data_IF_170295800770
#
_entry.id   IF_170295800770
#
_cell.length_a   1.000
_cell.length_b   1.000
_cell.length_c   1.000
_cell.angle_alpha   90.00
_cell.angle_beta   90.00
_cell.angle_gamma   90.00
#
_symmetry.space_group_name_H-M   'P 1'
#
loop_
_entity.id
_entity.type
_entity.pdbx_description
1 polymer ?
#
# COMPACT_ATOMS: atom_id res chain seq x y z
N UNK A 1 22.48 -38.20 57.09
CA UNK A 1 21.12 -37.24 57.23
C UNK A 1 21.06 -36.02 56.41
N UNK A 2 21.92 -35.54 56.30
CA UNK A 2 21.63 -34.07 55.13
C UNK A 2 21.17 -34.54 53.86
N UNK A 3 21.19 -35.34 52.95
CA UNK A 3 21.18 -36.40 52.15
C UNK A 3 19.16 -36.49 51.82
N UNK A 4 18.88 -37.13 52.56
CA UNK A 4 17.22 -37.42 53.29
C UNK A 4 17.24 -35.82 52.97
N UNK A 5 17.36 -35.33 54.16
CA UNK A 5 16.77 -33.54 53.84
C UNK A 5 16.36 -32.75 52.76
N UNK A 6 18.10 -32.97 51.76
CA UNK A 6 17.51 -32.43 50.51
C UNK A 6 16.55 -32.91 49.43
N UNK A 7 16.63 -34.65 49.71
CA UNK A 7 15.25 -35.29 49.16
C UNK A 7 14.00 -34.47 49.24
N UNK A 8 13.98 -34.60 51.14
CA UNK A 8 12.34 -33.90 51.20
C UNK A 8 12.15 -32.66 50.70
N UNK A 9 13.28 -31.57 51.21
CA UNK A 9 13.43 -30.20 50.29
C UNK A 9 13.04 -30.04 48.74
N UNK A 10 13.71 -30.65 48.12
CA UNK A 10 13.11 -31.10 46.65
C UNK A 10 11.96 -31.70 46.14
N UNK A 11 11.50 -32.81 47.03
CA UNK A 11 10.33 -33.02 46.16
C UNK A 11 9.04 -31.81 46.95
N UNK A 12 9.16 -30.79 48.31
CA UNK A 12 8.08 -30.27 48.71
C UNK A 12 8.20 -29.15 48.00
N UNK A 13 9.18 -28.72 47.34
CA UNK A 13 9.19 -27.49 45.84
C UNK A 13 8.38 -27.98 44.99
N UNK A 14 9.08 -29.37 43.86
CA UNK A 14 8.26 -30.07 42.62
C UNK A 14 6.89 -30.06 43.02
N UNK A 15 6.12 -30.25 44.68
CA UNK A 15 4.76 -30.43 44.64
C UNK A 15 4.11 -28.80 44.92
N UNK A 16 4.91 -28.14 44.99
CA UNK A 16 4.32 -26.42 45.31
C UNK A 16 4.55 -26.09 43.44
N UNK A 17 4.75 -26.60 42.98
CA UNK A 17 5.04 -25.64 41.18
C UNK A 17 4.10 -26.50 40.63
N UNK A 18 3.12 -27.60 41.15
CA UNK A 18 2.33 -28.14 40.40
C UNK A 18 1.04 -27.76 41.12
N UNK A 19 0.84 -26.78 41.83
CA UNK A 19 -0.33 -26.48 42.18
C UNK A 19 -1.32 -25.15 42.26
N UNK A 20 -0.28 -24.59 40.80
CA UNK A 20 -0.74 -22.89 39.62
C UNK A 20 -1.16 -23.13 38.22
N UNK A 21 -1.43 -24.50 38.19
CA UNK A 21 -2.05 -24.61 36.69
C UNK A 21 -3.52 -24.52 36.72
N UNK A 22 -4.23 -23.41 36.85
CA UNK A 22 -5.60 -23.34 36.74
C UNK A 22 -5.21 -22.97 35.23
N UNK A 23 -6.34 -23.89 34.74
CA UNK A 23 -6.45 -24.21 33.13
C UNK A 23 -8.27 -23.39 33.33
N UNK A 24 -7.30 -21.80 32.66
CA UNK A 24 -8.19 -20.85 32.56
C UNK A 24 -8.96 -21.48 30.91
N UNK A 25 -9.96 -22.09 31.30
CA UNK A 25 -10.56 -22.29 30.07
C UNK A 25 -11.72 -21.22 29.90
N UNK A 26 -11.10 -20.54 28.87
CA UNK A 26 -11.84 -18.91 28.28
C UNK A 26 -12.83 -19.53 27.38
N UNK A 27 -13.73 -19.82 28.14
CA UNK A 27 -15.52 -20.15 27.63
C UNK A 27 -15.59 -19.21 26.25
N UNK A 28 -15.23 -19.70 25.38
CA UNK A 28 -15.81 -19.01 23.62
C UNK A 28 -16.93 -18.42 23.86
N UNK A 29 -17.44 -17.34 24.31
CA UNK A 29 -18.64 -16.73 23.96
C UNK A 29 -18.56 -16.85 22.12
N UNK A 30 -20.11 -17.96 22.09
CA UNK A 30 -20.47 -18.42 20.57
C UNK A 30 -21.29 -17.19 19.60
N UNK A 31 -21.23 -16.34 19.71
CA UNK A 31 -21.92 -14.78 19.45
C UNK A 31 -21.18 -13.48 19.31
N UNK A 32 -19.72 -13.82 18.94
CA UNK A 32 -18.96 -12.33 18.75
C UNK A 32 -18.88 -12.46 16.86
N UNK A 33 -19.51 -11.53 16.43
CA UNK A 33 -19.58 -10.91 15.27
C UNK A 33 -18.30 -10.85 14.89
N UNK A 34 -17.80 -10.85 13.47
CA UNK A 34 -16.53 -10.44 13.26
C UNK A 34 -17.03 -8.85 12.75
N UNK A 35 -15.87 -8.25 13.71
CA UNK A 35 -16.30 -6.68 13.21
C UNK A 35 -15.00 -6.39 11.85
N UNK A 36 -15.82 -5.18 11.02
CA UNK A 36 -15.18 -4.76 10.19
C UNK A 36 -14.89 -3.32 10.38
N UNK A 37 -13.71 -2.95 10.47
CA UNK A 37 -13.90 -1.38 11.14
C UNK A 37 -13.50 -0.53 9.80
N UNK A 38 -14.56 0.35 8.94
CA UNK A 38 -13.96 0.69 8.01
C UNK A 38 -14.03 2.63 8.39
N UNK A 39 -12.97 3.32 8.31
CA UNK A 39 -12.57 4.48 8.25
C UNK A 39 -12.57 5.53 6.93
N UNK A 40 -14.22 6.34 6.98
CA UNK A 40 -14.07 7.12 5.69
C UNK A 40 -14.22 8.67 5.99
N UNK A 41 -14.37 9.21 5.11
CA UNK A 41 -14.68 10.75 5.01
C UNK A 41 -15.85 11.43 4.35
N UNK A 42 -16.65 12.36 4.53
CA UNK A 42 -17.26 12.80 4.40
C UNK A 42 -17.03 13.05 2.68
N UNK A 43 -17.47 13.11 2.01
CA UNK A 43 -17.24 13.74 0.04
C UNK A 43 -15.89 12.98 -0.55
N UNK A 44 -15.80 11.83 0.21
CA UNK A 44 -14.60 11.18 -0.35
C UNK A 44 -15.19 10.03 -1.38
N UNK A 45 -14.52 10.11 -2.37
CA UNK A 45 -15.50 9.72 -4.18
C UNK A 45 -15.24 8.35 -4.15
N UNK A 46 -13.88 7.30 -3.31
CA UNK A 46 -13.60 6.06 -3.36
C UNK A 46 -14.39 5.26 -1.78
N UNK A 47 -14.57 6.08 -0.70
CA UNK A 47 -15.17 5.52 0.21
C UNK A 47 -16.78 5.55 -0.53
N UNK A 48 -16.94 6.80 -0.70
CA UNK A 48 -18.47 6.74 -1.58
C UNK A 48 -18.87 5.00 -2.28
N UNK A 49 -17.65 4.44 -3.04
CA UNK A 49 -18.03 3.08 -3.63
C UNK A 49 -17.86 2.17 -2.90
N UNK A 50 -16.75 2.18 -1.92
CA UNK A 50 -16.64 1.26 -0.81
C UNK A 50 -17.57 1.07 0.00
N UNK A 51 -18.47 1.34 0.51
CA UNK A 51 -19.89 1.69 1.41
C UNK A 51 -20.80 0.87 0.81
N UNK A 52 -21.35 1.01 -0.26
CA UNK A 52 -22.36 0.19 -0.50
C UNK A 52 -21.64 -1.23 -1.08
N UNK A 53 -20.35 -1.35 -1.07
CA UNK A 53 -20.05 -2.59 -0.93
C UNK A 53 -19.84 -3.13 -0.07
N UNK A 54 -19.21 -2.61 0.89
CA UNK A 54 -19.17 -3.51 2.63
C UNK A 54 -20.85 -3.35 3.07
N UNK A 55 -21.91 -2.98 2.22
CA UNK A 55 -23.73 -3.45 3.14
C UNK A 55 -23.94 -4.58 2.26
N UNK A 56 -23.53 -4.74 1.22
CA UNK A 56 -23.69 -5.54 0.30
C UNK A 56 -23.05 -6.99 0.90
N UNK A 57 -22.04 -6.51 1.35
CA UNK A 57 -21.15 -7.74 2.47
C UNK A 57 -21.69 -8.03 3.59
N UNK A 58 -22.34 -7.15 3.93
CA UNK A 58 -23.02 -7.53 5.63
C UNK A 58 -24.05 -7.81 5.45
N UNK A 59 -24.93 -7.93 3.97
CA UNK A 59 -25.87 -8.68 3.66
C UNK A 59 -25.93 -10.04 3.71
N UNK A 60 -24.80 -10.68 3.03
CA UNK A 60 -24.03 -11.54 2.45
C UNK A 60 -23.35 -12.53 3.22
N UNK A 61 -22.99 -11.96 4.62
CA UNK A 61 -22.36 -12.94 5.76
C UNK A 61 -23.14 -12.16 7.22
N UNK A 62 -24.03 -12.52 7.92
CA UNK A 62 -25.08 -11.96 8.93
C UNK A 62 -24.32 -12.13 9.84
N UNK A 63 -22.74 -13.27 10.16
CA UNK A 63 -21.78 -13.26 11.15
C UNK A 63 -21.00 -12.28 11.12
N UNK A 64 -20.85 -11.26 10.26
CA UNK A 64 -20.12 -9.93 10.30
C UNK A 64 -20.97 -8.64 10.61
N UNK A 65 -19.97 -7.93 11.22
CA UNK A 65 -20.64 -6.76 11.70
C UNK A 65 -19.91 -5.34 10.81
N UNK A 66 -20.65 -4.40 10.42
CA UNK A 66 -19.62 -3.31 9.95
C UNK A 66 -19.66 -2.32 10.49
N UNK A 67 -18.40 -1.62 11.24
CA UNK A 67 -18.85 -0.61 12.04
C UNK A 67 -18.14 0.85 10.75
N UNK A 68 -18.42 1.68 11.02
CA UNK A 68 -18.55 2.70 9.92
C UNK A 68 -18.17 4.11 10.94
N UNK A 69 -16.80 4.80 10.74
CA UNK A 69 -16.30 6.23 11.19
C UNK A 69 -15.98 6.61 10.37
N UNK A 70 -16.24 8.13 10.45
CA UNK A 70 -16.13 9.46 9.89
C UNK A 70 -14.59 10.24 10.52
N UNK A 71 -13.99 10.44 9.58
CA UNK A 71 -12.72 10.81 10.10
C UNK A 71 -12.04 12.18 9.85
N UNK A 72 -13.36 12.85 9.11
CA UNK A 72 -12.73 14.41 8.38
C UNK A 72 -13.60 15.34 9.62
N UNK A 73 -14.29 14.85 10.13
CA UNK A 73 -15.56 15.80 11.29
C UNK A 73 -15.47 15.53 12.76
N UNK A 74 -14.70 14.37 12.89
CA UNK A 74 -14.83 13.73 13.81
C UNK A 74 -13.72 13.42 14.76
N UNK A 75 -13.01 13.88 15.51
CA UNK A 75 -11.59 13.90 16.38
C UNK A 75 -11.11 12.21 16.77
N UNK A 76 -12.36 12.32 17.59
CA UNK A 76 -12.07 10.58 17.84
C UNK A 76 -12.29 9.67 17.35
N UNK A 77 -12.75 9.21 16.05
CA UNK A 77 -12.63 8.88 15.07
C UNK A 77 -11.64 9.07 14.19
N UNK A 78 -11.02 9.79 14.21
CA UNK A 78 -9.48 10.23 13.72
C UNK A 78 -8.70 9.38 14.55
N UNK A 79 -8.45 9.45 15.94
CA UNK A 79 -7.64 8.97 16.79
C UNK A 79 -7.76 7.51 16.89
N UNK A 80 -9.04 7.08 16.56
CA UNK A 80 -9.23 5.63 16.64
C UNK A 80 -8.36 5.02 15.31
N UNK A 81 -8.65 5.53 14.26
CA UNK A 81 -8.30 5.13 13.03
C UNK A 81 -6.25 5.44 13.49
N UNK A 82 -5.78 6.37 13.78
CA UNK A 82 -4.43 6.29 14.03
C UNK A 82 -4.15 4.80 15.20
N UNK A 83 -4.84 5.05 16.59
CA UNK A 83 -4.82 3.58 16.63
C UNK A 83 -4.27 2.53 15.95
N UNK A 84 -5.37 1.99 15.16
CA UNK A 84 -5.92 0.79 14.47
C UNK A 84 -4.43 0.97 13.39
N UNK A 85 -4.07 1.98 13.08
CA UNK A 85 -2.89 2.03 12.47
C UNK A 85 -1.60 1.69 12.72
N UNK A 86 -1.32 2.12 14.18
CA UNK A 86 -0.01 2.24 14.70
C UNK A 86 -0.35 0.55 15.32
N UNK A 87 -0.96 0.36 15.40
CA UNK A 87 -1.18 -1.54 16.34
C UNK A 87 -0.69 -2.64 14.99
N UNK A 88 -1.15 -2.21 13.75
CA UNK A 88 -1.10 -2.69 12.75
C UNK A 88 0.12 -2.41 11.88
N UNK A 89 1.13 -1.34 12.43
CA UNK A 89 2.30 -1.01 11.88
C UNK A 89 2.07 -0.43 9.87
N UNK A 90 0.93 0.10 10.27
CA UNK A 90 -0.01 0.23 8.88
C UNK A 90 0.71 1.76 8.36
N UNK A 91 1.21 2.30 7.44
CA UNK A 91 0.95 3.80 7.03
C UNK A 91 0.08 4.62 6.25
N UNK A 92 -0.96 4.39 7.36
CA UNK A 92 -2.52 5.12 6.88
C UNK A 92 -2.02 6.45 6.66
N UNK A 93 -2.60 7.16 5.43
CA UNK A 93 -2.40 8.94 5.55
C UNK A 93 -3.69 9.19 5.40
N UNK A 94 -4.30 8.52 4.67
CA UNK A 94 -6.21 8.91 4.46
C UNK A 94 -7.16 7.41 4.45
N UNK A 95 -8.11 7.98 3.67
CA UNK A 95 -9.38 7.03 3.73
C UNK A 95 -9.89 6.38 2.08
N UNK A 96 -10.13 5.82 2.07
CA UNK A 96 -10.83 4.75 2.63
C UNK A 96 -9.99 3.79 3.39
N UNK A 97 -9.75 3.44 4.87
CA UNK A 97 -9.26 2.48 5.57
C UNK A 97 -9.79 1.48 6.27
N UNK A 98 -10.17 0.33 5.99
CA UNK A 98 -10.58 -1.27 6.15
C UNK A 98 -10.05 -2.13 6.73
N UNK A 99 -10.37 -2.80 8.10
CA UNK A 99 -10.00 -3.12 8.69
C UNK A 99 -10.60 -4.07 9.65
N UNK A 100 -10.11 -5.69 9.43
CA UNK A 100 -10.71 -7.15 9.59
C UNK A 100 -9.79 -7.70 9.91
N UNK A 101 -9.80 -7.63 11.60
CA UNK A 101 -8.90 -8.64 12.68
C UNK A 101 -7.74 -8.00 12.47
N UNK A 102 -6.62 -9.08 11.57
CA UNK A 102 -5.27 -8.71 11.79
C UNK A 102 -4.75 -8.32 9.93
N UNK A 103 -6.08 -8.36 9.17
CA UNK A 103 -6.11 -7.93 8.05
C UNK A 103 -6.37 -6.38 7.69
N UNK A 104 -5.55 -5.12 6.60
CA UNK A 104 -6.43 -3.92 6.43
C UNK A 104 -5.69 -3.56 5.32
N UNK A 105 -6.67 -2.78 4.50
CA UNK A 105 -6.67 -2.26 3.40
C UNK A 105 -6.90 -0.96 3.32
N UNK A 106 -5.98 -0.44 2.49
CA UNK A 106 -5.54 1.57 2.44
C UNK A 106 -6.44 1.69 0.62
N UNK A 107 -7.42 2.40 0.47
CA UNK A 107 -8.18 2.32 -0.84
C UNK A 107 -9.10 1.66 -0.98
N UNK A 108 -9.52 2.21 -2.07
CA UNK A 108 -10.59 1.21 -3.24
C UNK A 108 -10.39 1.71 -4.68
N UNK A 109 -10.07 0.31 -5.22
CA UNK A 109 -10.07 0.46 -6.77
C UNK A 109 -11.02 -0.21 -6.90
N UNK A 110 -11.66 -1.33 -6.81
CA UNK A 110 -13.25 -1.42 -7.39
C UNK A 110 -13.08 -2.81 -7.04
N UNK A 111 -14.37 -3.70 -6.83
CA UNK A 111 -14.82 -4.89 -6.44
C UNK A 111 -13.89 -5.84 -6.68
N UNK A 112 -13.47 -6.01 -8.06
CA UNK A 112 -12.82 -7.40 -8.48
C UNK A 112 -11.29 -7.51 -8.58
N UNK A 113 -11.26 -6.15 -7.66
CA UNK A 113 -9.72 -6.09 -6.86
C UNK A 113 -9.59 -5.85 -5.37
N UNK A 114 -10.14 -4.75 -4.64
CA UNK A 114 -10.01 -4.40 -3.16
C UNK A 114 -11.26 -5.48 -3.13
N UNK A 115 -12.23 -4.86 -3.21
CA UNK A 115 -13.55 -6.11 -2.56
C UNK A 115 -13.06 -7.35 -2.77
N UNK A 116 -12.76 -8.08 -3.42
CA UNK A 116 -12.38 -9.87 -3.52
C UNK A 116 -11.28 -10.05 -2.03
N UNK A 117 -10.26 -9.15 -2.23
CA UNK A 117 -9.85 -9.20 -0.93
C UNK A 117 -10.09 -9.23 0.35
N UNK A 118 -10.96 -7.89 -0.16
CA UNK A 118 -11.66 -7.80 1.73
C UNK A 118 -12.81 -8.78 1.87
N UNK A 119 -13.72 -9.30 0.88
CA UNK A 119 -14.28 -10.60 0.92
C UNK A 119 -13.55 -11.98 1.39
N UNK A 120 -12.16 -12.04 0.78
CA UNK A 120 -11.58 -13.58 1.29
C UNK A 120 -10.94 -12.98 2.96
N UNK A 121 -10.41 -11.53 3.34
CA UNK A 121 -9.91 -11.66 4.40
C UNK A 121 -11.44 -11.74 5.47
N UNK A 122 -12.64 -11.17 5.14
CA UNK A 122 -13.96 -11.96 5.72
C UNK A 122 -13.94 -13.63 5.93
N UNK A 123 -14.30 -14.15 4.98
CA UNK A 123 -13.80 -15.26 4.83
C UNK A 123 -12.82 -16.21 5.88
N UNK A 124 -11.72 -15.66 5.65
CA UNK A 124 -10.78 -16.30 6.67
C UNK A 124 -10.83 -15.81 7.84
N UNK A 125 -11.54 -14.99 8.46
CA UNK A 125 -11.83 -14.56 9.65
C UNK A 125 -12.85 -15.31 10.22
N UNK A 126 -13.43 -15.79 9.06
CA UNK A 126 -14.80 -16.67 9.62
C UNK A 126 -14.79 -18.05 9.93
N UNK A 127 -13.40 -18.37 9.26
CA UNK A 127 -12.82 -19.90 9.93
C UNK A 127 -13.22 -20.52 7.99
N UNK A 128 -13.50 -20.17 7.63
CA UNK A 128 -13.45 -20.66 5.93
C UNK A 128 -12.66 -20.77 5.47
N UNK A 129 -11.84 -21.91 5.76
CA UNK A 129 -10.67 -22.80 5.26
C UNK A 129 -10.69 -23.04 3.43
N UNK A 130 -10.98 -22.15 3.06
CA UNK A 130 -10.96 -22.07 1.10
C UNK A 130 -9.46 -21.56 1.21
N UNK A 131 -8.37 -22.01 1.84
CA UNK A 131 -7.03 -21.86 1.48
C UNK A 131 -6.66 -22.18 0.13
N UNK A 132 -6.95 -21.31 -0.69
CA UNK A 132 -6.25 -21.14 -1.86
C UNK A 132 -5.18 -20.11 -1.71
N UNK A 133 -4.03 -20.67 -0.60
CA UNK A 133 -2.82 -20.19 -0.10
C UNK A 133 -2.24 -20.37 -1.23
N UNK A 134 -2.05 -19.74 -2.49
CA UNK A 134 -0.57 -19.26 -2.71
C UNK A 134 0.05 -17.92 -2.40
N UNK A 135 0.54 -18.71 -0.83
CA UNK A 135 1.58 -17.60 -0.17
C UNK A 135 1.36 -16.24 0.93
N UNK A 136 0.90 -16.74 1.87
CA UNK A 136 1.03 -15.39 2.75
C UNK A 136 2.53 -15.47 3.18
N UNK A 137 3.56 -14.40 2.98
CA UNK A 137 4.32 -13.78 3.84
C UNK A 137 3.97 -12.44 4.09
N UNK A 138 3.65 -11.74 5.27
CA UNK A 138 4.01 -10.63 6.07
C UNK A 138 5.01 -9.74 4.88
N UNK A 139 4.49 -8.56 5.29
CA UNK A 139 5.20 -7.36 5.12
C UNK A 139 4.62 -6.40 5.92
N UNK A 140 5.15 -6.53 6.89
CA UNK A 140 5.13 -5.20 8.03
C UNK A 140 6.07 -4.47 6.98
N UNK A 141 5.88 -3.06 7.17
CA UNK A 141 6.53 -2.20 7.19
C UNK A 141 7.71 -2.21 5.45
N UNK A 142 7.70 -2.50 4.42
CA UNK A 142 8.30 -2.11 3.35
C UNK A 142 7.78 -1.31 2.47
N UNK A 143 8.14 -0.35 2.23
CA UNK A 143 7.65 0.86 0.72
C UNK A 143 7.50 -0.48 -0.65
N UNK A 144 6.60 -0.66 -0.77
CA UNK A 144 6.31 -0.80 -2.56
C UNK A 144 5.51 -0.46 -2.44
N UNK A 145 5.24 0.63 -3.82
CA UNK A 145 4.50 1.26 -4.40
C UNK A 145 4.76 0.51 -5.69
N UNK A 146 4.47 -1.03 -5.78
CA UNK A 146 4.43 -1.29 -7.43
C UNK A 146 2.94 -1.96 -7.74
N UNK A 147 2.13 -2.26 -8.32
CA UNK A 147 1.27 -2.75 -8.81
C UNK A 147 2.05 -4.14 -9.10
N UNK A 148 1.18 -5.29 -8.26
CA UNK A 148 1.54 -6.79 -8.86
C UNK A 148 1.02 -6.90 -10.47
N UNK A 149 1.67 -6.99 -11.52
CA UNK A 149 1.69 -7.19 -13.14
C UNK A 149 0.44 -5.97 -13.69
N UNK A 150 1.04 -5.45 -14.53
CA UNK A 150 -0.03 -5.04 -15.15
C UNK A 150 -0.10 -5.58 -16.47
N UNK A 151 -1.52 -6.02 -16.51
CA UNK A 151 -1.69 -7.16 -18.14
C UNK A 151 -1.92 -5.77 -19.25
N UNK A 152 -1.11 -5.62 -19.74
CA UNK A 152 -1.01 -4.90 -20.95
C UNK A 152 -1.66 -6.21 -22.18
N UNK A 153 -2.22 -5.67 -22.86
CA UNK A 153 -3.15 -6.34 -24.37
C UNK A 153 -2.03 -6.63 -25.22
N UNK A 154 -0.72 -6.04 -25.26
CA UNK A 154 0.39 -6.39 -26.00
C UNK A 154 1.54 -7.18 -25.91
N UNK A 155 1.62 -6.74 -24.44
CA UNK A 155 3.06 -7.52 -23.83
C UNK A 155 3.12 -8.13 -22.91
N UNK A 156 1.59 -9.04 -22.82
CA UNK A 156 1.89 -9.98 -21.45
C UNK A 156 2.10 -9.70 -20.29
N UNK A 157 1.91 -10.56 -19.10
CA UNK A 157 2.07 -10.72 -17.95
C UNK A 157 3.91 -9.71 -17.92
N UNK A 158 4.32 -8.90 -17.15
CA UNK A 158 5.01 -8.05 -16.40
C UNK A 158 4.95 -7.81 -15.37
N UNK A 159 6.08 -8.93 -15.05
CA UNK A 159 6.44 -8.44 -13.70
C UNK A 159 6.87 -7.65 -13.24
N UNK A 160 6.54 -6.34 -12.57
CA UNK A 160 7.04 -4.91 -12.00
C UNK A 160 8.12 -5.30 -11.45
N UNK A 161 8.23 -6.25 -10.39
CA UNK A 161 9.35 -6.35 -9.17
C UNK A 161 11.00 -6.54 -10.20
N UNK A 162 11.09 -7.42 -11.86
CA UNK A 162 12.01 -6.99 -12.12
C UNK A 162 12.69 -5.91 -12.74
N UNK A 163 11.64 -5.35 -13.39
CA UNK A 163 12.34 -4.00 -13.98
C UNK A 163 13.67 -2.84 -13.28
N UNK A 164 14.56 -3.27 -13.36
CA UNK A 164 15.38 -2.14 -12.42
C UNK A 164 14.94 -1.04 -13.25
N UNK A 165 15.14 0.23 -12.29
CA UNK A 165 15.19 1.76 -12.05
C UNK A 165 15.41 2.10 -13.31
N UNK A 166 16.94 2.02 -13.37
CA UNK A 166 17.30 2.18 -14.80
C UNK A 166 16.42 2.10 -16.63
N UNK A 167 15.98 1.11 -16.49
CA UNK A 167 15.21 0.13 -17.36
C UNK A 167 13.97 1.03 -17.94
N UNK A 168 13.18 1.07 -16.66
CA UNK A 168 12.01 2.32 -16.60
C UNK A 168 12.31 3.29 -17.05
N UNK A 169 13.55 3.77 -16.86
CA UNK A 169 13.70 5.37 -16.86
C UNK A 169 14.19 5.60 -18.51
N UNK A 170 14.89 4.45 -18.78
CA UNK A 170 15.19 4.34 -20.69
C UNK A 170 14.10 4.46 -21.12
N UNK A 171 13.16 3.54 -21.03
CA UNK A 171 11.72 3.26 -21.49
C UNK A 171 11.10 4.38 -21.27
N UNK A 172 10.72 5.15 -20.33
CA UNK A 172 9.94 6.08 -20.33
C UNK A 172 10.65 7.73 -20.99
N UNK A 173 12.01 7.77 -20.88
CA UNK A 173 12.59 8.59 -21.39
C UNK A 173 12.94 8.87 -23.07
N UNK A 174 12.72 6.90 -23.16
CA UNK A 174 12.22 7.23 -24.99
C UNK A 174 11.19 7.47 -25.74
N UNK A 175 10.04 7.14 -24.72
CA UNK A 175 8.88 7.56 -25.45
C UNK A 175 8.29 8.85 -24.73
N UNK A 176 8.45 9.97 -23.98
CA UNK A 176 8.69 11.48 -24.02
C UNK A 176 9.97 11.76 -25.04
N UNK A 177 10.86 11.07 -25.23
CA UNK A 177 11.76 11.61 -26.50
C UNK A 177 10.87 11.47 -28.15
N UNK A 178 9.89 10.18 -28.05
CA UNK A 178 9.20 10.45 -29.46
C UNK A 178 8.01 11.10 -29.09
N UNK A 179 8.32 12.32 -28.21
CA UNK A 179 7.00 13.62 -28.60
C UNK A 179 7.09 14.37 -29.54
N UNK A 180 5.63 14.83 -30.22
CA UNK A 180 6.45 15.65 -31.35
C UNK A 180 6.91 17.19 -30.98
N UNK A 181 6.80 17.38 -29.67
CA UNK A 181 7.36 19.12 -29.49
C UNK A 181 8.64 18.58 -29.68
N UNK A 182 9.43 17.48 -28.77
CA UNK A 182 10.55 17.19 -28.58
C UNK A 182 11.23 16.57 -30.16
N UNK A 183 10.78 16.29 -31.14
CA UNK A 183 11.33 15.96 -32.44
C UNK A 183 11.04 17.10 -33.42
N UNK A 184 10.21 17.69 -33.27
CA UNK A 184 10.52 19.10 -34.02
C UNK A 184 11.29 20.09 -33.39
N UNK A 185 11.54 19.92 -32.25
CA UNK A 185 12.73 21.07 -31.75
C UNK A 185 14.54 20.35 -32.15
N UNK A 186 14.17 18.97 -32.21
CA UNK A 186 15.26 18.24 -32.57
C UNK A 186 15.63 18.28 -34.34
N UNK A 187 14.99 18.05 -35.02
CA UNK A 187 15.09 18.66 -36.71
C UNK A 187 15.53 19.82 -36.86
N UNK A 188 15.04 21.29 -36.09
CA UNK A 188 15.06 22.67 -35.98
C UNK A 188 17.03 22.66 -35.84
N UNK A 189 17.30 22.07 -34.42
CA UNK A 189 18.52 22.14 -34.07
C UNK A 189 19.66 21.33 -35.24
N UNK A 190 19.18 20.28 -35.71
CA UNK A 190 20.45 19.35 -36.58
C UNK A 190 20.34 20.05 -38.02
N UNK A 191 19.64 20.61 -38.27
CA UNK A 191 19.25 21.72 -39.80
C UNK A 191 20.13 23.15 -39.35
N UNK A 192 20.07 23.53 -38.21
CA UNK A 192 20.70 24.70 -37.79
C UNK A 192 22.66 24.31 -37.53
N UNK A 193 23.03 22.64 -37.21
CA UNK A 193 24.46 22.28 -37.38
C UNK A 193 24.74 21.98 -38.23
N UNK A 194 24.05 21.79 -39.80
CA UNK A 194 24.36 20.95 -40.65
C UNK A 194 24.90 21.91 -41.24
N UNK A 195 24.44 23.68 -41.20
CA UNK A 195 24.64 24.31 -41.84
C UNK A 195 26.08 24.85 -41.40
N UNK A 196 26.87 24.48 -40.06
CA UNK A 196 28.01 25.28 -39.25
C UNK A 196 29.21 24.03 -40.13
N UNK A 197 30.42 24.90 -40.74
CA UNK A 197 31.21 24.42 -40.85
C UNK A 197 32.30 24.01 -39.97
N UNK A 198 32.19 24.69 -38.53
CA UNK A 198 33.09 24.39 -37.79
C UNK A 198 32.48 23.54 -36.64
N UNK A 199 33.61 22.31 -36.18
CA UNK A 199 33.06 21.33 -35.48
C UNK A 199 33.38 21.69 -33.88
N UNK A 200 33.61 23.23 -33.60
CA UNK A 200 33.67 23.42 -32.24
C UNK A 200 32.85 24.17 -32.18
N UNK A 201 32.13 24.81 -32.89
CA UNK A 201 30.93 25.74 -33.08
C UNK A 201 29.70 25.06 -32.81
N UNK A 202 29.85 23.66 -33.43
CA UNK A 202 28.74 22.32 -33.38
C UNK A 202 28.27 21.77 -32.21
N UNK A 203 29.78 21.70 -31.08
CA UNK A 203 29.77 21.15 -30.45
C UNK A 203 29.57 22.34 -29.30
N UNK A 204 29.56 22.94 -29.69
CA UNK A 204 29.68 24.04 -28.65
C UNK A 204 27.77 24.77 -28.74
N UNK A 205 27.48 24.67 -29.69
CA UNK A 205 26.16 25.48 -29.95
C UNK A 205 24.71 23.98 -29.70
N UNK A 206 25.37 22.37 -29.99
CA UNK A 206 24.34 21.40 -29.59
C UNK A 206 24.60 21.36 -28.04
N UNK A 207 25.96 21.13 -27.08
CA UNK A 207 25.85 21.50 -25.81
C UNK A 207 24.86 22.60 -25.19
N UNK A 208 24.73 23.95 -25.58
CA UNK A 208 24.36 24.84 -24.99
C UNK A 208 22.57 24.48 -24.83
N UNK A 209 22.39 24.25 -26.19
CA UNK A 209 21.26 24.09 -26.50
C UNK A 209 20.56 22.72 -25.52
N UNK A 210 21.00 21.53 -25.50
CA UNK A 210 20.65 20.58 -24.81
C UNK A 210 20.79 20.75 -23.17
N UNK A 211 22.09 21.63 -22.56
CA UNK A 211 21.78 21.84 -21.43
C UNK A 211 20.82 23.11 -21.01
N UNK A 212 20.61 24.16 -21.78
CA UNK A 212 19.82 24.63 -21.89
C UNK A 212 18.37 24.57 -21.72
N UNK A 213 17.96 23.04 -22.49
CA UNK A 213 16.65 22.48 -22.52
C UNK A 213 16.35 21.68 -21.47
N UNK A 214 17.48 21.15 -20.85
CA UNK A 214 17.20 20.19 -19.98
C UNK A 214 17.10 21.43 -18.25
N UNK A 215 17.98 22.17 -18.52
CA UNK A 215 17.50 23.51 -17.27
C UNK A 215 16.24 23.93 -17.38
N UNK A 216 15.68 24.42 -18.10
CA UNK A 216 14.10 24.75 -18.53
C UNK A 216 13.07 23.89 -18.22
N UNK A 217 12.94 22.14 -18.58
CA UNK A 217 12.56 21.06 -18.44
C UNK A 217 12.57 21.08 -16.65
N UNK A 218 13.92 20.99 -16.06
CA UNK A 218 14.11 20.89 -14.67
C UNK A 218 13.30 21.57 -13.88
N UNK A 219 13.68 23.25 -14.09
CA UNK A 219 13.07 24.21 -13.74
C UNK A 219 11.18 24.48 -13.94
N UNK A 220 10.85 23.45 -14.73
CA UNK A 220 9.67 23.40 -14.88
C UNK A 220 8.73 22.29 -14.26
N UNK A 221 9.46 21.18 -14.05
CA UNK A 221 8.59 20.45 -13.35
C UNK A 221 8.94 20.87 -11.82
N UNK A 222 10.09 21.20 -11.45
CA UNK A 222 10.49 21.76 -10.06
C UNK A 222 9.50 22.70 -9.17
N UNK A 223 8.42 23.56 -10.79
CA UNK A 223 7.71 24.81 -10.18
C UNK A 223 6.39 24.31 -10.00
N UNK A 224 6.43 22.86 -11.14
CA UNK A 224 4.94 21.91 -11.13
C UNK A 224 5.16 21.18 -9.86
N UNK A 225 5.85 20.63 -9.13
CA UNK A 225 6.28 19.92 -7.47
C UNK A 225 5.47 21.03 -6.80
N UNK A 226 6.34 21.81 -6.53
CA UNK A 226 6.26 22.91 -5.64
C UNK A 226 4.54 23.50 -5.84
N UNK A 227 4.27 23.94 -7.05
CA UNK A 227 2.68 24.43 -6.76
C UNK A 227 1.88 23.24 -6.50
N UNK A 228 2.13 21.60 -6.97
CA UNK A 228 1.11 21.02 -5.99
C UNK A 228 1.24 20.56 -4.71
N UNK A 229 2.49 20.84 -4.10
CA UNK A 229 2.51 21.05 -2.92
C UNK A 229 2.30 22.37 -2.19
N UNK A 230 1.94 22.90 -2.81
CA UNK A 230 1.16 24.12 -2.10
C UNK A 230 -0.16 24.17 -1.95
N UNK A 231 -0.75 24.00 -3.18
CA UNK A 231 -1.93 23.44 -3.36
C UNK A 231 -2.85 22.69 -2.72
N UNK A 232 -2.04 21.64 -1.57
CA UNK A 232 -2.62 20.66 -0.32
C UNK A 232 -3.74 20.34 -0.71
N UNK A 233 -3.84 19.02 -1.40
CA UNK A 233 -5.26 18.20 -1.60
C UNK A 233 -4.70 17.19 -0.63
#
# INVERSE_FOLDING_TARGET
MIKKFIIAVFLAISLLLIGKASAQEAALDTNEKVNVYFFYGEGCPHCAKEKPFLKELEEDYPEIEVKYYEVWGNKENLDLMTDFAEKLDADVRGVPFTVIGEQYFIGWMDEGYTGRQIEDAVKSALGGTDSGLEDTQRDLGEKTDTPEGIDLPVFGKIETKNLSLPVITIIMGSLDGFNPCAMWTLIFLISVLLGLKDRKRMWLLGTIFIATSALVYFLFMAAWLNFMLWCDW
#
